data_IF_365172375925
#
_entry.id   IF_365172375925
#
_cell.length_a   1.000
_cell.length_b   1.000
_cell.length_c   1.000
_cell.angle_alpha   90.00
_cell.angle_beta   90.00
_cell.angle_gamma   90.00
#
_symmetry.space_group_name_H-M   'P 1'
#
loop_
_entity.id
_entity.type
_entity.pdbx_description
1 polymer ?
#
# COMPACT_ATOMS: atom_id res chain seq x y z
N UNK A 1 -20.66 34.60 -42.80
CA UNK A 1 -20.42 34.22 -41.28
C UNK A 1 -21.27 33.30 -40.49
N UNK A 2 -22.12 32.28 -41.45
CA UNK A 2 -22.72 31.23 -40.54
C UNK A 2 -22.14 30.17 -40.62
N UNK A 3 -21.50 29.78 -39.47
CA UNK A 3 -20.85 28.44 -39.45
C UNK A 3 -21.59 27.65 -38.32
N UNK A 4 -22.40 28.16 -37.34
CA UNK A 4 -23.42 27.57 -36.91
C UNK A 4 -24.67 27.66 -36.29
N UNK A 5 -25.67 26.71 -36.29
CA UNK A 5 -27.46 27.12 -36.59
C UNK A 5 -27.40 27.65 -35.29
N UNK A 6 -26.88 28.03 -34.18
CA UNK A 6 -27.27 28.14 -33.00
C UNK A 6 -26.84 29.52 -32.84
N UNK A 7 -27.99 30.73 -32.30
CA UNK A 7 -27.17 31.63 -31.68
C UNK A 7 -26.23 32.05 -31.10
N UNK A 8 -25.41 32.69 -31.56
CA UNK A 8 -24.32 33.24 -31.09
C UNK A 8 -23.85 33.86 -29.43
N UNK A 9 -24.80 34.56 -29.12
CA UNK A 9 -25.33 34.30 -27.86
C UNK A 9 -25.59 33.44 -26.98
N UNK A 10 -25.81 32.28 -27.39
CA UNK A 10 -26.54 31.22 -26.48
C UNK A 10 -24.88 30.22 -26.55
N UNK A 11 -24.35 30.01 -27.79
CA UNK A 11 -23.21 29.79 -27.68
C UNK A 11 -21.97 30.41 -26.37
N UNK A 12 -21.77 31.62 -26.50
CA UNK A 12 -21.18 32.16 -25.63
C UNK A 12 -21.61 31.92 -24.22
N UNK A 13 -22.66 31.95 -23.83
CA UNK A 13 -23.06 31.81 -22.73
C UNK A 13 -22.85 29.94 -22.48
N UNK A 14 -22.43 28.81 -23.15
CA UNK A 14 -22.50 27.77 -22.89
C UNK A 14 -20.67 28.23 -22.58
N UNK A 15 -20.08 28.56 -23.29
CA UNK A 15 -18.90 28.51 -23.64
C UNK A 15 -18.19 29.29 -21.82
N UNK A 16 -19.02 30.49 -21.72
CA UNK A 16 -18.44 31.04 -20.38
C UNK A 16 -19.04 29.80 -19.27
N UNK A 17 -19.96 29.55 -18.85
CA UNK A 17 -20.56 28.53 -17.91
C UNK A 17 -19.43 27.28 -17.85
N UNK A 18 -18.57 26.52 -19.01
CA UNK A 18 -18.30 25.27 -18.96
C UNK A 18 -16.63 26.10 -18.27
N UNK A 19 -16.25 27.47 -19.05
CA UNK A 19 -15.05 28.01 -18.15
C UNK A 19 -15.31 28.26 -17.41
N UNK A 20 -15.71 28.48 -16.39
CA UNK A 20 -15.98 28.92 -15.22
C UNK A 20 -16.41 28.01 -14.19
N UNK A 21 -17.28 26.54 -14.77
CA UNK A 21 -16.93 25.25 -13.96
C UNK A 21 -16.10 24.78 -14.02
N UNK A 22 -15.36 24.82 -15.16
CA UNK A 22 -13.75 24.35 -15.28
C UNK A 22 -12.97 24.84 -14.05
N UNK A 23 -13.09 26.42 -14.13
CA UNK A 23 -12.18 27.18 -12.91
C UNK A 23 -12.71 26.06 -11.44
N UNK A 24 -13.47 26.33 -10.81
CA UNK A 24 -14.30 25.92 -10.16
C UNK A 24 -13.47 24.64 -9.78
N UNK A 25 -13.72 23.70 -10.42
CA UNK A 25 -13.29 22.29 -10.15
C UNK A 25 -11.41 22.33 -10.04
N UNK A 26 -11.24 23.07 -11.18
CA UNK A 26 -9.54 23.29 -10.45
C UNK A 26 -9.13 23.91 -9.45
N UNK A 27 -9.65 24.71 -8.91
CA UNK A 27 -9.62 25.32 -7.92
C UNK A 27 -10.02 24.79 -6.23
N UNK A 28 -11.09 24.14 -6.66
CA UNK A 28 -11.27 22.49 -5.63
C UNK A 28 -10.05 21.87 -5.24
N UNK A 29 -9.90 21.80 -6.65
CA UNK A 29 -8.56 20.34 -6.89
C UNK A 29 -7.21 20.68 -6.37
N UNK A 30 -7.25 21.88 -6.23
CA UNK A 30 -6.11 22.94 -5.77
C UNK A 30 -6.40 22.52 -4.24
N UNK A 31 -7.37 23.06 -3.58
CA UNK A 31 -7.49 23.13 -2.28
C UNK A 31 -7.39 21.60 -1.37
N UNK A 32 -8.17 20.33 -2.20
CA UNK A 32 -7.73 19.40 -1.83
C UNK A 32 -6.35 19.27 -1.89
N UNK A 33 -5.90 19.15 -2.70
CA UNK A 33 -4.55 18.82 -2.68
C UNK A 33 -2.85 19.14 -1.52
N UNK A 34 -3.61 20.84 -1.13
CA UNK A 34 -2.99 21.66 -0.28
C UNK A 34 -3.57 21.29 0.82
N UNK A 35 -4.73 20.55 1.41
CA UNK A 35 -4.99 20.31 2.65
C UNK A 35 -4.58 18.74 2.49
N UNK A 36 -4.31 17.86 1.78
CA UNK A 36 -4.22 16.54 2.01
C UNK A 36 -2.39 16.98 2.30
N UNK A 37 -1.75 18.05 1.45
CA UNK A 37 0.15 17.77 1.96
C UNK A 37 0.19 18.27 2.88
N UNK A 38 -0.59 19.20 3.76
CA UNK A 38 -0.32 19.74 5.28
C UNK A 38 -0.76 18.72 6.64
N UNK A 39 -1.76 17.72 6.15
CA UNK A 39 -1.71 16.24 6.44
C UNK A 39 -0.74 15.27 6.51
N UNK A 40 -0.25 14.87 5.35
CA UNK A 40 0.87 14.55 5.16
C UNK A 40 2.06 14.84 6.42
N UNK A 41 2.33 16.17 5.90
CA UNK A 41 3.66 16.94 6.32
C UNK A 41 3.26 16.36 8.12
N UNK A 42 1.87 16.88 8.33
CA UNK A 42 1.81 17.06 10.12
C UNK A 42 1.84 15.07 11.08
N UNK A 43 1.57 14.32 9.69
CA UNK A 43 1.67 13.05 10.20
C UNK A 43 3.02 12.29 10.02
N UNK A 44 4.00 12.89 9.11
CA UNK A 44 5.24 12.50 9.29
C UNK A 44 5.91 13.20 10.27
N UNK A 45 5.30 14.44 10.71
CA UNK A 45 5.97 15.00 12.27
C UNK A 45 5.73 14.44 13.15
N UNK A 46 4.82 13.63 13.30
CA UNK A 46 4.22 13.07 14.58
C UNK A 46 5.19 11.80 14.20
N UNK A 47 4.98 10.95 13.16
CA UNK A 47 5.35 9.77 13.27
C UNK A 47 7.06 9.68 13.18
N UNK A 48 8.22 11.06 13.43
CA UNK A 48 9.43 10.93 13.22
C UNK A 48 9.35 10.84 14.97
N UNK A 49 8.57 12.33 15.11
CA UNK A 49 8.49 12.86 17.17
C UNK A 49 8.13 11.08 17.69
N UNK A 50 7.21 9.77 17.26
CA UNK A 50 7.09 8.95 17.90
C UNK A 50 8.06 8.09 17.77
N UNK A 51 8.81 7.88 16.65
CA UNK A 51 9.56 7.08 16.18
C UNK A 51 11.02 7.48 17.20
N UNK A 52 11.42 8.75 17.43
CA UNK A 52 12.83 9.03 18.27
C UNK A 52 12.39 8.90 19.68
N UNK A 53 11.28 8.80 20.32
CA UNK A 53 10.80 8.50 21.53
C UNK A 53 10.80 6.94 21.90
N UNK A 54 10.73 6.33 20.95
CA UNK A 54 10.88 5.09 20.83
C UNK A 54 12.43 4.87 20.92
N UNK A 55 12.74 4.66 20.06
CA UNK A 55 14.36 4.77 19.91
C UNK A 55 15.01 5.52 21.32
N UNK A 56 14.88 6.30 21.40
CA UNK A 56 15.10 7.09 22.91
C UNK A 56 15.07 6.45 23.66
N UNK A 57 13.88 6.08 24.11
CA UNK A 57 13.42 4.84 25.06
C UNK A 57 13.78 3.12 25.03
N UNK A 58 14.09 2.92 23.69
CA UNK A 58 14.91 1.72 23.72
C UNK A 58 16.60 1.73 23.91
N UNK A 59 17.25 3.32 23.67
CA UNK A 59 18.42 2.90 23.76
C UNK A 59 19.24 3.67 25.45
N UNK A 60 18.01 4.12 26.15
CA UNK A 60 18.57 3.98 27.57
C UNK A 60 18.47 2.26 28.10
N UNK A 61 17.73 1.09 27.86
CA UNK A 61 18.21 -0.01 28.16
C UNK A 61 19.27 -1.15 27.79
N UNK A 62 20.04 -1.09 28.36
CA UNK A 62 21.38 -1.64 28.52
C UNK A 62 20.69 -3.29 28.45
N UNK A 63 20.55 -4.00 27.17
CA UNK A 63 20.90 -5.46 27.13
C UNK A 63 22.11 -6.26 27.73
N UNK A 64 21.29 -6.31 29.02
CA UNK A 64 22.40 -7.35 29.67
C UNK A 64 22.18 -8.44 29.02
N UNK A 65 23.65 -9.18 28.40
CA UNK A 65 24.18 -10.19 27.67
C UNK A 65 23.97 -10.92 28.40
N UNK A 66 22.52 -12.05 28.51
CA UNK A 66 22.64 -13.20 28.88
C UNK A 66 23.84 -14.13 27.82
N UNK A 67 24.58 -14.12 27.45
CA UNK A 67 25.71 -15.57 26.90
C UNK A 67 24.87 -16.87 27.46
N UNK A 68 24.59 -17.66 27.08
CA UNK A 68 24.31 -18.92 26.84
C UNK A 68 25.38 -19.45 25.32
N UNK A 69 26.23 -20.20 25.73
CA UNK A 69 27.23 -20.99 24.88
C UNK A 69 25.95 -21.92 23.86
N UNK A 70 26.96 -22.13 22.68
CA UNK A 70 26.70 -23.28 21.70
C UNK A 70 26.66 -24.34 22.35
N UNK A 71 25.10 -25.17 21.83
CA UNK A 71 25.20 -26.60 21.93
C UNK A 71 24.57 -27.08 21.07
N UNK A 72 24.79 -27.95 19.82
CA UNK A 72 24.28 -28.80 18.49
C UNK A 72 22.79 -28.48 18.31
N UNK A 73 23.06 -27.66 17.13
CA UNK A 73 21.40 -27.63 16.12
C UNK A 73 22.19 -29.14 15.47
N UNK A 74 20.91 -30.21 15.35
CA UNK A 74 20.27 -30.92 14.15
C UNK A 74 19.68 -29.96 13.44
N UNK A 75 19.46 -29.31 12.17
CA UNK A 75 19.18 -29.84 10.68
C UNK A 75 17.07 -29.58 10.95
N UNK A 76 17.12 -28.75 11.74
CA UNK A 76 15.51 -28.25 12.36
C UNK A 76 15.31 -26.96 11.65
N UNK A 77 16.06 -26.26 11.01
CA UNK A 77 16.13 -24.78 10.34
C UNK A 77 14.90 -24.78 9.24
N UNK A 78 14.61 -25.45 8.63
CA UNK A 78 13.87 -25.82 7.19
C UNK A 78 12.43 -25.97 7.73
N UNK A 79 12.41 -26.28 8.94
CA UNK A 79 10.46 -26.25 9.25
C UNK A 79 9.93 -25.32 10.50
N UNK A 80 11.12 -24.57 10.76
CA UNK A 80 11.20 -23.29 11.93
C UNK A 80 10.49 -22.35 10.70
N UNK A 81 11.90 -22.08 9.54
CA UNK A 81 11.05 -20.55 8.56
C UNK A 81 9.99 -21.65 7.72
N UNK A 82 9.54 -22.61 7.48
CA UNK A 82 7.83 -22.57 6.74
C UNK A 82 7.26 -22.45 7.61
N UNK A 83 7.31 -22.76 9.04
CA UNK A 83 6.33 -22.67 10.12
C UNK A 83 6.08 -21.09 10.08
N UNK A 84 7.25 -20.45 10.07
CA UNK A 84 6.96 -18.87 10.00
C UNK A 84 6.38 -18.32 8.93
N UNK A 85 6.86 -18.60 7.76
CA UNK A 85 6.03 -18.49 6.42
C UNK A 85 4.61 -18.66 6.87
N UNK A 86 3.90 -19.49 7.32
CA UNK A 86 2.81 -19.69 6.90
C UNK A 86 2.14 -18.65 8.40
N UNK A 87 2.37 -18.18 9.50
CA UNK A 87 2.26 -17.56 10.58
C UNK A 87 1.42 -15.93 9.78
N UNK A 88 1.02 -15.09 9.65
CA UNK A 88 1.06 -13.77 9.40
C UNK A 88 2.01 -13.04 10.61
N UNK A 89 2.70 -11.84 10.43
CA UNK A 89 3.83 -11.18 10.69
C UNK A 89 2.89 -10.21 11.97
N UNK A 90 3.10 -10.12 12.97
CA UNK A 90 2.30 -9.41 13.76
C UNK A 90 1.88 -7.68 13.16
N UNK A 91 0.29 -7.37 12.94
CA UNK A 91 -0.05 -6.27 12.71
C UNK A 91 -0.66 -6.61 10.64
N UNK A 92 0.26 -7.62 10.43
CA UNK A 92 -0.67 -7.77 8.91
C UNK A 92 -1.65 -9.48 9.13
N UNK A 93 -2.79 -9.25 8.00
CA UNK A 93 -3.52 -10.03 7.64
C UNK A 93 -3.18 -11.55 6.97
N UNK A 94 -1.79 -11.35 6.14
CA UNK A 94 -1.22 -12.09 4.99
C UNK A 94 -0.26 -12.79 5.75
N UNK A 95 0.05 -13.99 5.23
CA UNK A 95 0.96 -14.85 5.96
C UNK A 95 2.41 -14.42 4.76
N UNK A 96 3.79 -14.81 5.41
CA UNK A 96 4.60 -14.34 4.26
C UNK A 96 4.40 -14.93 3.22
N UNK A 97 4.39 -16.44 3.08
CA UNK A 97 4.24 -17.11 2.44
C UNK A 97 3.10 -16.78 1.12
N UNK A 98 2.28 -15.88 1.37
CA UNK A 98 1.02 -15.16 0.81
C UNK A 98 1.57 -14.37 -0.29
N UNK A 99 2.56 -13.52 0.95
CA UNK A 99 3.40 -12.29 0.00
C UNK A 99 4.35 -12.45 -1.01
N UNK A 100 5.13 -13.23 -0.44
CA UNK A 100 5.69 -13.82 -1.51
C UNK A 100 5.70 -14.32 -2.88
N UNK A 101 4.43 -15.35 -2.55
CA UNK A 101 3.70 -16.13 -3.99
C UNK A 101 3.29 -14.94 -4.61
N UNK A 102 2.62 -13.56 -4.02
CA UNK A 102 1.99 -12.44 -4.77
C UNK A 102 3.15 -11.69 -5.76
N UNK A 103 4.33 -11.65 -4.81
CA UNK A 103 5.41 -10.91 -5.50
C UNK A 103 6.09 -11.69 -6.45
N UNK A 104 6.27 -12.78 -6.24
CA UNK A 104 6.86 -14.01 -7.57
C UNK A 104 5.60 -13.87 -8.76
N UNK A 105 4.71 -14.24 -8.48
CA UNK A 105 3.41 -14.30 -9.75
C UNK A 105 3.30 -12.43 -10.34
N UNK A 106 3.41 -11.46 -9.44
CA UNK A 106 4.17 -10.22 -10.38
C UNK A 106 4.90 -10.24 -10.69
N UNK A 107 5.83 -10.29 -10.28
CA UNK A 107 7.60 -9.69 -10.67
C UNK A 107 8.11 -10.70 -11.46
N UNK A 108 7.65 -12.41 -11.34
CA UNK A 108 8.79 -13.08 -12.16
C UNK A 108 8.16 -14.11 -13.06
N UNK A 109 6.44 -13.73 -13.26
CA UNK A 109 5.62 -14.52 -14.22
C UNK A 109 5.08 -13.28 -14.61
N UNK A 110 5.00 -11.71 -14.94
CA UNK A 110 4.74 -11.23 -15.21
C UNK A 110 2.79 -11.07 -15.31
N UNK A 111 2.44 -11.25 -14.20
CA UNK A 111 0.45 -11.60 -13.91
C UNK A 111 0.30 -10.19 -13.44
N UNK A 112 0.00 -9.16 -14.02
CA UNK A 112 -0.94 -8.10 -13.61
C UNK A 112 -1.17 -7.89 -11.97
N UNK A 113 -1.43 -6.86 -11.22
CA UNK A 113 -2.20 -7.02 -10.28
C UNK A 113 -3.50 -7.37 -9.89
N UNK A 114 -4.52 -7.50 -11.40
CA UNK A 114 -5.49 -7.71 -11.00
C UNK A 114 -5.78 -8.96 -11.38
N UNK A 115 -4.68 -9.66 -11.90
CA UNK A 115 -4.57 -11.21 -12.08
C UNK A 115 -4.13 -12.19 -11.59
N UNK A 116 -3.54 -11.47 -10.21
CA UNK A 116 -3.00 -12.31 -9.10
C UNK A 116 -4.00 -12.88 -8.13
N UNK A 117 -5.03 -12.01 -7.97
CA UNK A 117 -6.16 -12.61 -7.13
C UNK A 117 -7.00 -13.35 -8.12
N UNK A 118 -6.60 -13.47 -8.80
CA UNK A 118 -7.46 -14.54 -10.02
C UNK A 118 -6.94 -15.74 -10.00
N UNK A 119 -5.84 -15.97 -10.14
CA UNK A 119 -5.47 -17.30 -10.16
C UNK A 119 -5.17 -17.90 -8.45
N UNK A 120 -4.86 -16.69 -7.20
CA UNK A 120 -4.91 -16.74 -6.00
C UNK A 120 -6.27 -17.66 -5.85
N UNK A 121 -7.45 -17.27 -6.33
CA UNK A 121 -8.98 -17.42 -6.49
C UNK A 121 -9.27 -19.38 -6.33
N UNK A 122 -8.41 -20.00 -7.55
CA UNK A 122 -8.03 -21.44 -8.39
C UNK A 122 -7.61 -21.92 -6.84
N UNK A 123 -6.75 -21.59 -6.44
CA UNK A 123 -5.63 -21.85 -5.63
C UNK A 123 -6.01 -22.40 -3.86
N UNK A 124 -7.43 -21.31 -4.07
CA UNK A 124 -7.99 -21.32 -2.73
C UNK A 124 -8.49 -22.13 -1.93
N UNK A 125 -8.81 -23.82 -2.44
CA UNK A 125 -9.13 -24.81 -1.89
C UNK A 125 -8.01 -25.85 -1.36
N UNK A 126 -6.41 -25.20 -2.17
CA UNK A 126 -5.51 -25.54 -1.72
C UNK A 126 -4.75 -25.03 -0.91
N UNK A 127 -5.11 -24.15 -0.53
CA UNK A 127 -4.26 -23.09 0.25
C UNK A 127 -5.11 -22.63 1.39
N UNK A 128 -4.39 -22.73 2.68
CA UNK A 128 -5.35 -21.88 3.74
C UNK A 128 -4.89 -20.45 3.94
N UNK A 129 -5.53 -19.67 3.06
CA UNK A 129 -4.81 -18.68 2.87
C UNK A 129 -5.91 -17.30 2.56
N UNK A 130 -5.35 -16.25 2.96
CA UNK A 130 -6.58 -15.02 3.18
C UNK A 130 -5.74 -14.04 1.49
N UNK A 131 -7.17 -14.24 0.45
CA UNK A 131 -6.75 -13.95 -0.72
C UNK A 131 -6.63 -11.92 -0.47
N UNK A 132 -5.27 -11.76 -1.16
CA UNK A 132 -5.25 -10.48 -0.94
C UNK A 132 -6.28 -9.62 -2.06
N UNK A 133 -6.39 -8.08 -1.72
CA UNK A 133 -7.09 -7.65 -2.74
C UNK A 133 -6.49 -7.10 -3.64
N UNK A 134 -6.68 -6.73 -5.07
CA UNK A 134 -5.63 -5.86 -6.04
C UNK A 134 -4.70 -4.83 -5.35
N UNK A 135 -5.27 -4.03 -4.79
CA UNK A 135 -4.69 -3.05 -3.84
C UNK A 135 -3.59 -3.21 -2.75
N UNK A 136 -3.96 -4.44 -1.82
CA UNK A 136 -2.88 -4.87 -1.20
C UNK A 136 -1.64 -5.15 -2.23
N UNK A 137 -2.14 -6.35 -3.41
CA UNK A 137 -0.84 -6.60 -4.24
C UNK A 137 -0.55 -5.36 -4.27
N UNK A 138 -0.39 -4.25 -4.83
CA UNK A 138 0.06 -2.87 -5.05
C UNK A 138 1.05 -2.24 -3.94
N UNK A 139 0.45 -2.47 -2.69
CA UNK A 139 1.02 -2.02 -1.70
C UNK A 139 2.21 -2.72 -1.13
N UNK A 140 2.46 -4.00 -1.86
CA UNK A 140 4.01 -4.79 -1.60
C UNK A 140 4.87 -4.40 -2.81
N UNK A 141 4.30 -4.54 -4.23
CA UNK A 141 5.39 -4.12 -5.27
C UNK A 141 5.85 -2.65 -4.88
#
# INVERSE_FOLDING_TARGET
>A
MDTFKTPVTRLARLFLKSRDAWKAKALDKQRRLRAAQVKIRDLERSRAYWKDRALGAHGGGSPATTEATPSDVPEESGDAAQRLARLPPPGHQHSLMVMQLTLQMYLQTGLGSRGVPGVLHLLEPWLPVSIPTHTTVLNWV
#
